data_IF_813743886509
#
_entry.id   IF_813743886509
#
_cell.length_a   1.000
_cell.length_b   1.000
_cell.length_c   1.000
_cell.angle_alpha   90.00
_cell.angle_beta   90.00
_cell.angle_gamma   90.00
#
_symmetry.space_group_name_H-M   'P 1'
#
loop_
_entity.id
_entity.type
_entity.pdbx_description
1 polymer ?
#
# COMPACT_ATOMS: atom_id res chain seq x y z
N UNK A 1 -5.08 -5.17 15.80
CA UNK A 1 -4.38 -5.78 16.92
C UNK A 1 -3.45 -6.76 16.25
N UNK A 2 -2.61 -6.91 17.85
CA UNK A 2 -1.70 -7.79 17.68
C UNK A 2 -1.72 -9.43 18.11
N UNK A 3 -1.51 -10.71 17.47
CA UNK A 3 -1.27 -12.11 18.01
C UNK A 3 -0.23 -12.31 18.38
N UNK A 4 0.32 -12.38 19.61
CA UNK A 4 1.61 -13.13 19.89
C UNK A 4 1.36 -14.32 19.51
N UNK A 5 2.47 -15.09 18.62
CA UNK A 5 2.71 -16.42 18.30
C UNK A 5 3.41 -16.86 19.10
N UNK A 6 3.06 -17.96 20.33
CA UNK A 6 3.97 -18.78 20.74
C UNK A 6 4.71 -20.17 20.13
N UNK A 7 5.56 -21.06 19.61
CA UNK A 7 5.81 -22.43 19.35
C UNK A 7 5.41 -23.58 20.05
N UNK A 8 4.62 -24.47 19.31
CA UNK A 8 3.53 -25.23 20.44
C UNK A 8 4.26 -26.14 21.09
N UNK A 9 5.97 -25.80 21.09
CA UNK A 9 6.72 -26.91 22.15
C UNK A 9 6.99 -26.10 23.43
N UNK A 10 6.79 -24.99 23.29
CA UNK A 10 6.82 -23.77 24.48
C UNK A 10 5.99 -23.17 25.31
N UNK A 11 5.82 -22.27 26.23
CA UNK A 11 5.17 -22.00 27.36
C UNK A 11 4.86 -20.38 26.70
N UNK A 12 4.04 -19.45 26.84
CA UNK A 12 3.92 -18.41 26.87
C UNK A 12 4.72 -17.69 28.02
N UNK A 13 5.04 -18.18 29.02
CA UNK A 13 5.64 -17.80 30.55
C UNK A 13 6.95 -17.79 30.06
N UNK A 14 7.34 -18.80 29.14
CA UNK A 14 8.83 -18.25 29.17
C UNK A 14 9.58 -17.35 28.77
N UNK A 15 8.34 -16.57 27.61
CA UNK A 15 8.52 -15.22 27.04
C UNK A 15 8.35 -13.97 27.88
N UNK A 16 6.98 -14.62 28.62
CA UNK A 16 6.11 -12.76 29.49
C UNK A 16 4.98 -13.32 30.48
N UNK A 17 5.16 -12.99 31.66
CA UNK A 17 3.78 -13.09 32.35
C UNK A 17 2.81 -12.67 31.25
N UNK A 18 1.43 -13.06 31.79
CA UNK A 18 -0.16 -12.96 31.12
C UNK A 18 -0.65 -12.41 32.52
N UNK A 19 -1.61 -11.16 31.50
CA UNK A 19 -2.52 -10.61 31.73
C UNK A 19 -4.02 -10.20 31.54
N UNK A 20 -5.05 -9.88 31.99
CA UNK A 20 -6.31 -10.06 31.17
C UNK A 20 -6.40 -8.21 30.88
N UNK A 21 -7.23 -7.96 29.55
CA UNK A 21 -7.17 -6.68 29.13
C UNK A 21 -8.60 -5.60 30.25
N UNK A 22 -7.30 -4.61 30.37
CA UNK A 22 -8.35 -3.92 31.47
C UNK A 22 -8.56 -4.73 32.72
N UNK A 23 -8.27 -5.41 33.49
CA UNK A 23 -8.09 -6.39 34.58
C UNK A 23 -9.33 -7.05 34.35
N UNK A 24 -10.08 -7.64 33.28
CA UNK A 24 -11.26 -7.95 32.66
C UNK A 24 -11.17 -9.79 32.82
N UNK A 25 -11.63 -10.37 34.03
CA UNK A 25 -11.31 -11.90 33.92
C UNK A 25 -12.55 -12.69 32.79
N UNK A 26 -13.24 -11.89 33.16
CA UNK A 26 -14.21 -12.43 32.01
C UNK A 26 -13.77 -12.52 30.30
N UNK A 27 -12.72 -12.24 30.17
CA UNK A 27 -11.77 -11.78 28.80
C UNK A 27 -11.89 -12.95 28.16
N UNK A 28 -12.03 -13.48 27.03
CA UNK A 28 -11.96 -15.09 26.50
C UNK A 28 -10.45 -14.90 25.96
N UNK A 29 -9.49 -13.70 25.70
CA UNK A 29 -7.74 -13.95 26.00
C UNK A 29 -7.30 -13.24 26.75
N UNK A 30 -6.10 -13.44 26.62
CA UNK A 30 -5.24 -13.00 27.59
C UNK A 30 -4.20 -11.88 26.59
N UNK A 31 -3.44 -10.69 27.14
CA UNK A 31 -2.52 -9.83 26.61
C UNK A 31 -1.12 -10.47 27.61
N UNK A 32 -0.15 -9.95 26.42
CA UNK A 32 1.55 -10.11 26.80
C UNK A 32 1.30 -8.78 28.52
N UNK A 33 2.19 -9.45 28.97
CA UNK A 33 2.49 -8.03 30.54
C UNK A 33 4.04 -7.19 29.86
N UNK A 34 4.61 -7.91 29.43
CA UNK A 34 5.62 -7.09 28.62
C UNK A 34 5.53 -6.26 27.57
N UNK A 35 6.06 -5.22 27.13
CA UNK A 35 5.53 -4.76 25.82
C UNK A 35 6.34 -5.40 24.77
N UNK A 36 6.05 -5.56 23.53
CA UNK A 36 5.83 -6.37 22.91
C UNK A 36 7.54 -6.06 22.14
N UNK A 37 8.18 -5.13 22.08
CA UNK A 37 9.36 -4.40 21.80
C UNK A 37 10.30 -4.73 22.67
N UNK A 38 10.01 -5.22 23.78
CA UNK A 38 10.91 -5.87 25.30
C UNK A 38 11.01 -7.06 24.69
N UNK A 39 10.65 -7.88 24.22
CA UNK A 39 10.19 -10.05 23.42
C UNK A 39 10.06 -9.87 21.77
N UNK A 40 10.01 -8.80 21.30
CA UNK A 40 10.20 -8.86 19.40
C UNK A 40 11.21 -9.52 18.82
N UNK A 41 12.50 -9.95 19.60
CA UNK A 41 13.77 -10.88 18.82
C UNK A 41 12.93 -12.31 19.03
N UNK A 42 12.16 -12.66 19.89
CA UNK A 42 12.02 -13.77 20.39
C UNK A 42 10.60 -14.38 20.16
N UNK A 43 9.98 -13.72 19.59
CA UNK A 43 8.46 -14.41 19.58
C UNK A 43 7.75 -13.20 18.02
N UNK A 44 6.83 -14.51 17.42
CA UNK A 44 6.49 -13.18 16.23
C UNK A 44 5.18 -13.01 16.33
N UNK A 45 5.30 -11.92 15.78
CA UNK A 45 3.74 -10.93 16.13
C UNK A 45 3.23 -11.06 14.64
N UNK A 46 1.78 -11.58 14.67
CA UNK A 46 0.94 -11.35 13.42
C UNK A 46 0.25 -9.59 13.66
N UNK A 47 0.11 -8.80 13.06
CA UNK A 47 -0.88 -7.83 13.59
C UNK A 47 -1.80 -8.06 12.34
N UNK A 48 -3.11 -8.30 13.21
CA UNK A 48 -4.11 -8.26 12.73
C UNK A 48 -5.32 -7.15 12.50
N UNK A 49 -5.44 -6.86 11.06
CA UNK A 49 -5.82 -5.28 10.68
C UNK A 49 -7.10 -5.53 9.96
N UNK A 50 -8.36 -5.41 10.44
CA UNK A 50 -9.95 -5.40 9.58
C UNK A 50 -10.02 -4.39 8.53
N UNK A 51 -10.00 -5.02 7.41
CA UNK A 51 -10.75 -4.51 5.70
C UNK A 51 -11.78 -5.08 5.64
N UNK A 52 -12.27 -3.93 4.35
CA UNK A 52 -13.32 -4.21 3.81
C UNK A 52 -13.19 -4.88 2.66
N UNK A 53 -12.00 -5.09 2.09
CA UNK A 53 -11.73 -5.52 0.81
C UNK A 53 -11.70 -6.75 0.40
N UNK A 54 -11.82 -7.92 1.74
CA UNK A 54 -11.42 -8.96 1.92
C UNK A 54 -13.09 -9.91 1.46
N UNK A 55 -13.70 -8.98 2.27
CA UNK A 55 -15.43 -9.29 2.39
C UNK A 55 -16.10 -8.76 1.08
N UNK A 56 -15.79 -7.45 0.51
CA UNK A 56 -15.89 -7.23 -0.93
C UNK A 56 -15.86 -8.35 -1.95
N UNK A 57 -14.03 -9.09 -1.72
CA UNK A 57 -13.75 -9.87 -2.78
C UNK A 57 -15.00 -11.13 -2.60
N UNK A 58 -14.70 -11.36 -1.31
CA UNK A 58 -15.84 -12.82 -1.18
C UNK A 58 -17.23 -12.59 -1.49
N UNK A 59 -17.95 -11.40 -1.24
CA UNK A 59 -19.05 -10.88 -2.26
C UNK A 59 -19.14 -11.60 -3.37
N UNK A 60 -18.46 -10.71 -4.39
CA UNK A 60 -18.20 -10.67 -5.26
C UNK A 60 -17.69 -12.51 -5.85
N UNK A 61 -16.62 -12.92 -5.10
CA UNK A 61 -16.99 -14.58 -5.82
C UNK A 61 -18.38 -15.21 -5.54
N UNK A 62 -19.00 -14.72 -4.42
CA UNK A 62 -20.37 -15.85 -4.27
C UNK A 62 -21.17 -14.97 -5.43
N UNK A 63 -21.38 -14.10 -5.85
CA UNK A 63 -22.32 -13.54 -6.74
C UNK A 63 -21.79 -13.91 -8.38
N UNK A 64 -20.78 -14.34 -8.56
CA UNK A 64 -19.98 -14.55 -9.97
C UNK A 64 -19.77 -15.79 -9.91
N UNK A 65 -19.41 -16.55 -8.82
CA UNK A 65 -18.64 -18.13 -8.84
C UNK A 65 -17.60 -17.87 -9.15
N UNK A 66 -16.69 -16.89 -9.48
CA UNK A 66 -15.27 -16.55 -10.30
C UNK A 66 -14.48 -16.81 -8.93
N UNK A 67 -13.49 -17.44 -8.97
CA UNK A 67 -12.29 -17.64 -7.88
C UNK A 67 -11.24 -16.10 -8.21
N UNK A 68 -11.42 -15.50 -7.30
CA UNK A 68 -10.76 -14.30 -7.35
C UNK A 68 -8.45 -14.52 -7.72
N UNK A 69 -8.33 -15.71 -7.67
CA UNK A 69 -7.17 -16.05 -7.63
C UNK A 69 -7.15 -16.37 -9.26
N UNK A 70 -7.85 -16.58 -9.64
CA UNK A 70 -8.04 -16.71 -11.54
C UNK A 70 -8.13 -15.71 -11.81
N UNK A 71 -8.10 -14.44 -11.72
CA UNK A 71 -8.07 -13.03 -12.38
C UNK A 71 -6.89 -12.47 -12.45
N UNK A 72 -6.77 -12.88 -14.06
CA UNK A 72 -4.99 -12.05 -14.25
C UNK A 72 -4.73 -10.79 -13.65
N UNK A 73 -3.59 -10.50 -13.28
CA UNK A 73 -3.01 -9.13 -12.80
C UNK A 73 -2.87 -8.32 -13.77
N UNK A 74 -2.51 -8.42 -15.33
CA UNK A 74 -2.45 -8.27 -16.09
C UNK A 74 -3.10 -7.91 -17.36
N UNK A 75 -5.08 -7.69 -16.53
CA UNK A 75 -6.01 -7.72 -18.02
C UNK A 75 -5.75 -6.51 -18.60
N UNK A 76 -5.74 -6.19 -19.77
CA UNK A 76 -5.74 -4.09 -20.35
C UNK A 76 -6.35 -3.79 -20.37
N UNK A 77 -8.27 -4.61 -20.28
CA UNK A 77 -9.28 -3.44 -19.55
C UNK A 77 -9.48 -3.39 -18.35
N UNK A 78 -9.11 -3.66 -17.48
CA UNK A 78 -8.40 -3.51 -16.28
C UNK A 78 -7.71 -2.48 -16.05
N UNK A 79 -6.62 -2.48 -16.82
CA UNK A 79 -5.27 -1.37 -16.66
C UNK A 79 -5.86 -0.44 -17.73
N UNK A 80 -6.70 -0.41 -18.15
CA UNK A 80 -7.67 1.43 -19.33
C UNK A 80 -8.62 1.92 -17.92
N UNK A 81 -8.32 1.08 -17.06
CA UNK A 81 -9.01 2.15 -15.70
C UNK A 81 -8.31 3.23 -15.47
N UNK A 82 -6.90 3.05 -15.20
CA UNK A 82 -6.36 4.08 -14.71
C UNK A 82 -5.82 4.86 -15.57
N UNK A 83 -6.00 4.89 -16.89
CA UNK A 83 -5.76 5.97 -18.01
C UNK A 83 -6.72 6.79 -18.88
N UNK A 84 -8.18 6.51 -18.75
CA UNK A 84 -9.34 6.84 -18.95
C UNK A 84 -10.86 6.25 -18.73
N UNK A 85 -11.59 6.38 -19.00
CA UNK A 85 -12.88 5.90 -18.72
C UNK A 85 -13.61 4.97 -19.67
N UNK A 86 -13.63 4.99 -20.84
CA UNK A 86 -13.88 4.48 -21.70
C UNK A 86 -14.16 3.18 -21.64
N UNK A 87 -13.62 1.91 -21.00
CA UNK A 87 -13.80 0.48 -20.77
C UNK A 87 -14.73 0.51 -19.69
N UNK A 88 -15.73 1.47 -18.94
CA UNK A 88 -16.48 1.85 -18.40
C UNK A 88 -18.11 2.43 -19.16
N UNK A 89 -17.50 2.45 -20.68
CA UNK A 89 -18.57 3.20 -21.03
C UNK A 89 -18.91 4.40 -20.61
N UNK A 90 -18.46 5.06 -19.88
CA UNK A 90 -18.66 6.45 -19.35
C UNK A 90 -17.89 7.84 -19.93
N UNK A 91 -18.33 8.60 -19.97
CA UNK A 91 -17.13 9.98 -20.12
C UNK A 91 -17.11 10.38 -18.84
N UNK A 92 -15.46 11.28 -18.94
CA UNK A 92 -15.50 12.36 -17.86
C UNK A 92 -16.13 13.13 -17.19
N UNK A 93 -16.95 13.83 -17.61
CA UNK A 93 -18.01 14.72 -17.39
C UNK A 93 -18.90 14.29 -16.64
N UNK A 94 -19.60 13.17 -17.15
CA UNK A 94 -20.67 11.90 -16.53
C UNK A 94 -19.72 11.37 -15.09
N UNK A 95 -18.71 11.38 -14.23
CA UNK A 95 -18.28 10.42 -13.27
C UNK A 95 -17.36 11.84 -12.52
N UNK A 96 -17.46 13.00 -13.29
CA UNK A 96 -16.38 14.19 -13.16
C UNK A 96 -14.59 13.45 -12.48
N UNK A 97 -14.38 12.59 -12.84
CA UNK A 97 -12.86 12.25 -13.30
C UNK A 97 -12.42 12.11 -14.32
N UNK A 98 -11.34 12.21 -14.67
CA UNK A 98 -10.54 11.56 -16.15
C UNK A 98 -10.44 9.90 -16.09
N UNK A 99 -10.08 9.24 -14.90
CA UNK A 99 -9.95 8.27 -15.10
C UNK A 99 -11.40 7.41 -13.81
N UNK A 100 -11.29 6.12 -14.70
CA UNK A 100 -12.55 4.90 -13.93
C UNK A 100 -11.69 4.46 -12.43
N UNK A 101 -11.22 5.25 -10.96
CA UNK A 101 -10.69 4.55 -10.34
C UNK A 101 -11.29 4.70 -9.36
N UNK A 102 -12.87 5.21 -9.54
CA UNK A 102 -13.63 5.55 -8.01
C UNK A 102 -13.89 4.86 -7.57
N UNK A 103 -13.92 3.98 -6.45
CA UNK A 103 -14.55 3.26 -5.61
C UNK A 103 -13.29 1.93 -6.02
N UNK A 104 -12.26 2.22 -6.41
CA UNK A 104 -11.53 0.88 -6.61
C UNK A 104 -10.78 0.92 -4.81
N UNK A 105 -10.63 0.33 -4.25
CA UNK A 105 -9.35 0.30 -3.41
C UNK A 105 -7.91 0.66 -3.70
N UNK A 106 -7.30 1.34 -3.24
CA UNK A 106 -5.98 1.90 -2.70
C UNK A 106 -6.15 3.29 -3.17
N UNK A 107 -6.92 3.00 -4.89
CA UNK A 107 -6.17 4.00 -6.14
C UNK A 107 -7.57 5.16 -6.25
N UNK A 108 -8.38 4.90 -5.13
CA UNK A 108 -9.84 5.61 -5.42
C UNK A 108 -9.57 7.18 -4.98
N UNK A 109 -8.95 7.44 -3.85
CA UNK A 109 -8.66 8.44 -3.14
C UNK A 109 -8.26 9.64 -4.16
N UNK A 110 -8.65 11.41 -3.91
CA UNK A 110 -8.01 11.69 -4.62
C UNK A 110 -6.59 12.33 -4.83
N UNK A 111 -5.98 11.86 -3.30
CA UNK A 111 -4.50 11.90 -3.74
C UNK A 111 -3.71 10.71 -4.32
N UNK A 112 -4.66 9.72 -4.30
CA UNK A 112 -3.96 8.97 -5.90
C UNK A 112 -4.39 8.46 -6.25
N UNK A 113 -5.10 9.51 -7.35
CA UNK A 113 -5.93 9.77 -8.41
C UNK A 113 -4.91 10.81 -9.33
N UNK A 114 -4.46 11.81 -8.55
CA UNK A 114 -4.03 13.25 -9.03
C UNK A 114 -2.18 11.84 -8.97
N UNK A 115 -1.45 11.49 -8.49
CA UNK A 115 -0.50 10.72 -8.53
C UNK A 115 -0.70 10.14 -10.03
N UNK A 116 -1.81 9.36 -10.17
CA UNK A 116 -1.68 8.47 -11.34
C UNK A 116 -2.18 9.24 -13.06
N UNK A 117 -2.78 10.29 -12.59
CA UNK A 117 -3.10 11.07 -13.79
C UNK A 117 -1.62 12.11 -14.07
N UNK A 118 -0.85 12.51 -13.13
CA UNK A 118 0.94 12.67 -13.19
C UNK A 118 1.58 12.19 -13.59
N UNK A 119 1.47 10.61 -13.36
CA UNK A 119 2.40 9.42 -14.02
C UNK A 119 2.28 8.35 -14.81
N UNK A 120 0.73 8.25 -15.41
CA UNK A 120 0.20 7.49 -16.34
C UNK A 120 0.35 5.98 -16.41
N UNK A 121 0.27 5.68 -15.62
CA UNK A 121 1.15 3.93 -15.37
C UNK A 121 0.39 3.19 -16.15
N UNK A 122 0.91 1.78 -16.96
CA UNK A 122 0.52 1.53 -17.87
C UNK A 122 0.75 -0.39 -17.24
N UNK A 123 1.40 -0.57 -16.38
CA UNK A 123 1.83 -1.92 -15.82
C UNK A 123 1.87 -2.02 -14.46
N UNK A 124 1.04 -3.55 -14.02
CA UNK A 124 0.84 -3.97 -12.73
C UNK A 124 2.37 -3.25 -12.00
N UNK A 125 3.75 -2.96 -12.58
CA UNK A 125 4.79 -2.55 -11.60
C UNK A 125 4.59 -1.32 -11.29
N UNK A 126 4.52 -0.38 -12.12
CA UNK A 126 3.77 0.98 -11.99
C UNK A 126 3.18 1.24 -10.63
N UNK A 127 1.92 0.56 -10.73
CA UNK A 127 0.94 0.50 -10.05
C UNK A 127 1.36 0.11 -8.77
N UNK A 128 2.09 -0.87 -8.58
CA UNK A 128 2.86 -1.55 -7.33
C UNK A 128 3.78 -0.23 -6.60
N UNK A 129 4.91 0.58 -7.62
CA UNK A 129 5.44 1.33 -7.28
C UNK A 129 4.59 2.85 -6.67
N UNK A 130 3.40 3.18 -7.50
CA UNK A 130 2.89 4.29 -6.98
C UNK A 130 2.04 3.66 -5.90
N UNK A 131 1.64 2.40 -5.38
CA UNK A 131 1.17 1.97 -3.93
C UNK A 131 2.44 2.52 -2.68
N UNK A 132 3.50 2.07 -2.69
CA UNK A 132 4.70 2.14 -2.09
C UNK A 132 4.85 3.47 -1.87
N UNK A 133 4.72 4.38 -3.08
CA UNK A 133 5.08 6.21 -2.76
C UNK A 133 3.64 6.71 -2.28
N UNK A 134 2.52 5.92 -2.65
CA UNK A 134 1.36 6.93 -1.67
C UNK A 134 1.06 6.23 -0.28
N UNK A 135 1.84 5.80 -0.05
CA UNK A 135 1.74 5.00 1.99
C UNK A 135 2.77 5.39 2.63
N UNK A 136 4.31 5.80 2.19
CA UNK A 136 4.78 6.36 3.34
C UNK A 136 5.10 8.00 3.19
N UNK A 137 5.70 8.40 3.91
CA UNK A 137 5.96 9.86 4.79
C UNK A 137 6.74 10.16 4.08
N UNK A 138 6.85 11.40 3.33
CA UNK A 138 8.06 12.28 2.53
C UNK A 138 8.56 11.28 1.38
N UNK A 139 7.79 10.60 0.63
CA UNK A 139 8.26 9.57 -0.22
C UNK A 139 8.12 10.06 -1.47
N UNK A 140 6.56 10.90 -1.56
CA UNK A 140 5.94 11.29 -3.12
C UNK A 140 6.27 12.45 -2.91
N UNK A 141 5.56 13.80 -2.49
CA UNK A 141 5.31 15.12 -1.84
C UNK A 141 6.51 15.46 -1.65
N UNK A 142 7.49 16.60 -2.37
CA UNK A 142 8.83 17.10 -1.95
C UNK A 142 9.89 16.27 -2.13
N UNK A 143 9.47 15.04 -2.97
CA UNK A 143 10.65 14.24 -3.29
C UNK A 143 10.27 13.34 -4.54
N UNK A 144 10.05 11.70 -4.68
CA UNK A 144 9.70 11.60 -6.09
C UNK A 144 8.80 12.37 -6.53
N UNK A 145 8.08 13.00 -6.40
CA UNK A 145 7.15 13.66 -7.61
C UNK A 145 8.18 14.96 -8.21
N UNK A 146 8.92 15.80 -7.59
CA UNK A 146 9.64 16.72 -7.76
C UNK A 146 11.19 15.95 -8.60
N UNK A 147 11.32 15.14 -8.47
CA UNK A 147 12.19 14.71 -9.61
C UNK A 147 11.44 14.00 -10.77
N UNK A 148 10.31 13.60 -10.96
CA UNK A 148 9.80 13.07 -11.86
C UNK A 148 9.45 14.35 -12.84
N UNK A 149 9.21 15.39 -12.25
CA UNK A 149 8.64 16.85 -12.81
C UNK A 149 9.94 17.30 -12.92
N UNK A 150 10.90 17.47 -12.82
CA UNK A 150 12.53 17.84 -13.48
C UNK A 150 12.98 16.84 -14.36
N UNK A 151 12.41 15.90 -14.23
CA UNK A 151 12.97 15.07 -15.25
C UNK A 151 14.30 14.20 -15.00
N UNK A 152 14.33 14.67 -13.63
CA UNK A 152 15.95 13.71 -12.78
C UNK A 152 15.54 12.31 -12.71
N UNK A 153 14.27 11.69 -12.20
CA UNK A 153 14.13 10.68 -12.14
C UNK A 153 12.80 10.54 -13.09
N UNK A 154 12.27 9.13 -13.41
CA UNK A 154 11.35 8.25 -13.74
C UNK A 154 10.73 7.58 -12.78
N UNK A 155 9.33 7.50 -12.83
CA UNK A 155 8.72 6.28 -11.92
C UNK A 155 8.87 5.31 -11.47
N UNK A 156 9.74 4.55 -12.16
CA UNK A 156 10.89 3.00 -12.02
C UNK A 156 11.49 3.11 -11.81
N UNK A 157 12.56 4.80 -11.65
CA UNK A 157 13.86 5.01 -11.01
C UNK A 157 13.64 5.25 -9.28
N UNK A 158 12.55 6.04 -9.52
CA UNK A 158 12.69 6.83 -7.76
C UNK A 158 12.38 5.96 -7.32
N UNK A 159 12.95 5.92 -5.77
CA UNK A 159 12.33 5.37 -4.26
C UNK A 159 10.95 5.07 -3.59
N UNK A 160 10.52 3.89 -4.14
CA UNK A 160 8.81 3.70 -4.04
C UNK A 160 8.59 3.15 -2.92
N UNK A 161 9.43 1.70 -2.46
CA UNK A 161 9.17 1.15 -1.31
C UNK A 161 10.58 0.60 -0.70
N UNK A 162 10.82 0.29 0.71
CA UNK A 162 11.75 0.12 1.32
C UNK A 162 12.59 -0.67 0.99
N UNK A 163 12.35 -1.49 0.07
CA UNK A 163 13.07 -2.68 -0.81
C UNK A 163 13.79 -2.35 -2.03
N UNK A 164 13.43 -1.40 -2.55
CA UNK A 164 13.45 -0.39 -3.74
C UNK A 164 15.54 -0.30 -3.38
N UNK A 165 15.17 0.57 -1.88
CA UNK A 165 17.12 0.91 -1.39
C UNK A 165 17.87 0.09 -1.28
N UNK A 166 17.22 -1.31 -0.64
CA UNK A 166 18.17 -2.18 -0.62
C UNK A 166 18.41 -3.32 -1.87
N UNK A 167 17.93 -3.48 -2.46
CA UNK A 167 18.23 -4.28 -3.70
C UNK A 167 18.90 -3.31 -4.64
N UNK A 168 18.17 -1.60 -4.74
CA UNK A 168 18.88 -0.71 -5.72
C UNK A 168 20.78 -0.44 -5.62
N UNK A 169 20.72 -0.75 -3.71
CA UNK A 169 22.34 -0.56 -3.32
C UNK A 169 23.21 -1.67 -4.22
N UNK A 170 22.55 -2.99 -3.67
CA UNK A 170 23.11 -4.17 -3.52
C UNK A 170 23.75 -4.59 -5.50
N UNK A 171 22.47 -4.14 -6.33
CA UNK A 171 23.23 -3.79 -7.74
C UNK A 171 24.20 -2.64 -8.12
N UNK A 172 24.05 -1.66 -7.34
CA UNK A 172 25.09 -0.66 -7.58
C UNK A 172 26.79 -1.43 -7.13
N UNK A 173 26.60 -2.02 -5.64
CA UNK A 173 27.76 -3.03 -5.46
C UNK A 173 28.24 -2.88 -3.78
N UNK A 174 27.29 -1.97 -3.47
CA UNK A 174 27.17 -1.92 -2.12
C UNK A 174 27.51 -3.21 -1.39
N UNK A 175 28.13 -3.59 -0.04
CA UNK A 175 27.77 -4.79 0.51
C UNK A 175 26.49 -4.85 1.03
N UNK A 176 26.02 -6.21 1.27
CA UNK A 176 24.43 -5.91 1.47
C UNK A 176 24.23 -6.32 2.77
N UNK A 177 25.02 -5.94 3.79
CA UNK A 177 24.38 -5.89 5.31
C UNK A 177 24.69 -4.40 5.52
N UNK A 178 25.18 -3.54 4.49
CA UNK A 178 25.54 -2.08 4.64
C UNK A 178 23.93 -1.51 3.75
N UNK A 179 23.60 -2.44 2.48
CA UNK A 179 22.53 -2.09 2.12
C UNK A 179 21.59 -2.08 2.66
N UNK A 180 21.47 -3.06 3.60
CA UNK A 180 20.60 -3.41 4.29
C UNK A 180 20.09 -2.46 5.64
N UNK A 181 21.34 -1.94 6.34
CA UNK A 181 21.73 -0.64 7.16
C UNK A 181 21.22 0.30 6.94
N UNK A 182 21.40 0.98 5.90
CA UNK A 182 21.36 1.99 4.92
C UNK A 182 19.52 1.93 4.71
N UNK A 183 19.60 0.61 4.08
CA UNK A 183 17.56 0.77 4.03
C UNK A 183 16.88 0.79 5.32
N UNK A 184 17.34 0.23 6.32
CA UNK A 184 16.71 0.28 7.62
C UNK A 184 17.18 1.92 8.45
N UNK A 185 17.75 2.37 8.28
CA UNK A 185 17.93 4.19 8.74
C UNK A 185 16.86 4.71 8.27
N UNK A 186 17.09 4.69 6.64
CA UNK A 186 15.88 5.59 5.53
C UNK A 186 13.97 5.16 6.00
N UNK A 187 13.99 4.13 6.20
CA UNK A 187 12.47 3.72 6.10
C UNK A 187 11.75 4.12 7.38
N UNK A 188 12.83 4.18 8.44
CA UNK A 188 12.43 4.49 9.76
C UNK A 188 12.71 6.27 10.28
N UNK A 189 12.95 6.59 9.24
CA UNK A 189 12.88 8.32 9.42
C UNK A 189 14.56 8.47 10.27
N UNK A 190 15.16 7.74 9.97
CA UNK A 190 16.65 7.62 11.01
C UNK A 190 17.71 8.21 10.35
N UNK A 191 17.76 8.46 9.09
CA UNK A 191 19.07 8.54 8.40
C UNK A 191 19.59 10.34 8.88
N UNK A 192 18.92 10.95 8.98
CA UNK A 192 19.43 12.34 9.96
C UNK A 192 19.19 12.25 11.41
N UNK A 193 19.51 11.61 12.23
CA UNK A 193 19.03 11.08 13.23
C UNK A 193 20.55 10.57 13.97
N UNK A 194 20.79 9.62 12.68
CA UNK A 194 22.70 8.66 13.10
C UNK A 194 23.50 10.07 13.20
N UNK A 195 24.94 9.65 13.78
CA UNK A 195 26.03 10.51 14.04
C UNK A 195 26.41 11.28 12.36
N UNK A 196 27.00 12.27 12.27
CA UNK A 196 27.66 12.67 10.85
C UNK A 196 28.98 11.77 10.83
N UNK A 197 29.35 11.42 11.43
CA UNK A 197 30.67 9.80 10.68
C UNK A 197 29.79 9.11 10.21
N UNK A 198 28.53 8.21 10.55
CA UNK A 198 28.08 7.44 10.54
C UNK A 198 27.16 7.43 9.06
N UNK A 199 26.47 8.53 8.87
CA UNK A 199 25.87 9.42 7.64
C UNK A 199 26.76 9.15 6.66
N UNK A 200 28.12 10.00 6.78
CA UNK A 200 29.25 10.88 5.73
C UNK A 200 29.57 9.27 5.18
N UNK A 201 30.03 8.50 6.19
CA UNK A 201 30.65 6.74 5.98
C UNK A 201 29.70 6.34 4.70
N UNK A 202 28.51 6.19 5.22
CA UNK A 202 27.44 5.37 3.57
C UNK A 202 27.27 6.55 2.46
N UNK A 203 27.15 7.70 2.35
CA UNK A 203 27.20 8.40 1.88
C UNK A 203 28.42 8.22 0.81
N UNK A 204 29.60 8.33 1.67
CA UNK A 204 31.33 7.73 0.83
C UNK A 204 30.95 6.84 -0.19
N UNK A 205 30.17 5.55 0.52
CA UNK A 205 30.00 4.04 -0.03
C UNK A 205 29.23 4.31 -1.24
N UNK A 206 27.97 5.08 -1.21
CA UNK A 206 27.19 4.91 -2.63
C UNK A 206 27.88 5.91 -3.46
N UNK A 207 28.47 7.07 -3.12
CA UNK A 207 29.01 7.63 -3.94
C UNK A 207 30.33 6.79 -4.82
N UNK A 208 31.19 6.47 -3.84
CA UNK A 208 32.24 5.22 -4.44
C UNK A 208 31.60 4.05 -5.51
N UNK A 209 30.28 3.78 -5.22
CA UNK A 209 29.37 2.75 -5.71
C UNK A 209 28.59 3.60 -6.92
N UNK A 210 28.88 4.81 -7.70
CA UNK A 210 28.15 5.67 -8.67
C UNK A 210 26.95 5.65 -8.49
N UNK A 211 26.29 5.53 -7.07
CA UNK A 211 25.01 6.15 -6.71
C UNK A 211 24.72 7.43 -6.94
N UNK A 212 23.94 8.33 -8.03
CA UNK A 212 23.62 9.53 -8.10
C UNK A 212 23.07 10.33 -6.68
N UNK A 213 23.97 11.67 -6.36
CA UNK A 213 23.60 12.21 -5.85
C UNK A 213 21.91 12.56 -5.28
N UNK A 214 20.92 12.89 -6.12
CA UNK A 214 19.42 12.99 -5.71
C UNK A 214 19.21 11.95 -5.10
N UNK A 215 19.73 10.64 -5.46
CA UNK A 215 18.53 9.34 -4.99
C UNK A 215 19.35 9.55 -3.10
N UNK A 216 20.62 9.98 -2.93
CA UNK A 216 21.09 10.02 -1.74
C UNK A 216 20.36 11.06 -0.74
N UNK A 217 20.37 12.43 -1.91
CA UNK A 217 19.13 13.32 -1.41
C UNK A 217 17.95 12.96 -1.02
N UNK A 218 16.69 11.88 -1.58
CA UNK A 218 15.81 11.13 -1.98
C UNK A 218 15.71 10.85 -0.31
N UNK A 219 16.47 9.82 -0.22
CA UNK A 219 16.64 8.79 1.20
C UNK A 219 16.87 9.65 2.06
N UNK A 220 17.51 11.24 2.55
CA UNK A 220 17.59 11.58 2.89
C UNK A 220 16.37 12.84 3.22
N UNK A 221 15.04 13.10 2.66
CA UNK A 221 13.70 13.20 3.08
C UNK A 221 12.88 12.52 3.78
N UNK A 222 12.78 10.88 3.35
CA UNK A 222 11.97 9.95 3.43
C UNK A 222 11.89 9.44 5.50
N UNK A 223 10.59 9.53 5.89
CA UNK A 223 10.49 10.01 7.12
C UNK A 223 9.89 8.54 7.79
N UNK A 224 9.13 7.79 6.50
CA UNK A 224 8.95 6.39 6.77
C UNK A 224 8.16 5.68 5.30
N UNK A 225 8.49 4.63 5.10
CA UNK A 225 8.19 3.84 4.10
C UNK A 225 7.66 2.31 4.06
N UNK A 226 7.04 1.81 3.50
CA UNK A 226 5.80 0.68 3.20
C UNK A 226 7.07 -0.55 2.89
N UNK A 227 7.05 -1.94 2.92
CA UNK A 227 7.72 -2.77 2.45
C UNK A 227 6.78 -3.09 0.87
N UNK A 228 7.76 -3.41 -0.08
CA UNK A 228 7.22 -4.08 -1.37
C UNK A 228 5.82 -5.11 -1.30
N UNK A 229 6.34 -5.80 -0.21
CA UNK A 229 4.99 -6.82 -0.26
C UNK A 229 3.83 -6.60 0.71
N UNK A 230 4.05 -5.43 1.05
CA UNK A 230 2.56 -4.72 1.49
C UNK A 230 2.01 -4.45 0.43
N UNK A 231 2.61 -3.73 -0.45
CA UNK A 231 2.42 -2.55 -2.07
C UNK A 231 1.68 -3.79 -2.97
N UNK A 232 2.20 -4.98 -2.56
CA UNK A 232 2.14 -6.25 -3.61
C UNK A 232 0.83 -6.58 -3.57
N UNK A 233 0.58 -6.92 -2.18
CA UNK A 233 -0.87 -7.98 -1.78
C UNK A 233 -1.93 -6.66 -2.13
N UNK A 234 -2.01 -5.27 -2.08
CA UNK A 234 -3.15 -4.50 -1.41
C UNK A 234 -3.23 -3.92 -3.16
N UNK A 235 -2.21 -3.91 -3.89
CA UNK A 235 -2.67 -3.58 -5.50
C UNK A 235 -3.22 -4.82 -6.20
N UNK A 236 -2.98 -6.29 -5.75
CA UNK A 236 -3.35 -7.37 -6.66
C UNK A 236 -4.86 -7.22 -5.99
N UNK A 237 -4.92 -6.87 -4.36
CA UNK A 237 -6.66 -7.04 -4.31
C UNK A 237 -7.34 -5.79 -4.66
N UNK A 238 -7.08 -4.43 -5.05
CA UNK A 238 -7.42 -3.86 -5.93
C UNK A 238 -8.03 -3.96 -7.21
N UNK A 239 -6.81 -4.87 -8.06
CA UNK A 239 -7.04 -5.38 -9.38
C UNK A 239 -8.16 -6.17 -9.36
N UNK A 240 -8.20 -7.30 -8.36
CA UNK A 240 -9.19 -8.10 -8.44
C UNK A 240 -10.66 -7.56 -8.42
N UNK A 241 -10.74 -6.43 -7.65
CA UNK A 241 -11.84 -5.45 -7.52
C UNK A 241 -12.32 -4.55 -9.11
N UNK A 242 -11.28 -4.16 -9.40
CA UNK A 242 -11.27 -3.71 -10.33
C UNK A 242 -11.88 -4.43 -11.90
N UNK A 243 -11.65 -5.78 -11.98
CA UNK A 243 -12.02 -6.71 -13.01
C UNK A 243 -13.50 -7.15 -12.97
N UNK A 244 -13.78 -7.07 -11.66
CA UNK A 244 -15.29 -6.99 -11.65
C UNK A 244 -15.91 -5.52 -11.93
N UNK A 245 -15.62 -4.75 -11.53
CA UNK A 245 -16.15 -3.07 -12.06
C UNK A 245 -16.07 -3.18 -13.34
N UNK A 246 -14.63 -3.68 -14.42
CA UNK A 246 -14.80 -3.78 -15.83
C UNK A 246 -15.89 -4.79 -16.23
N UNK A 247 -15.64 -5.99 -16.09
CA UNK A 247 -16.16 -6.79 -16.78
C UNK A 247 -17.78 -7.73 -16.09
N UNK A 248 -18.09 -7.09 -14.77
CA UNK A 248 -19.16 -7.70 -14.24
C UNK A 248 -19.85 -6.39 -13.40
N UNK A 249 -20.24 -5.30 -13.83
CA UNK A 249 -20.56 -4.10 -13.08
C UNK A 249 -21.27 -4.11 -11.79
N UNK A 250 -22.17 -4.67 -12.73
CA UNK A 250 -23.77 -4.87 -11.89
C UNK A 250 -22.84 -5.88 -10.52
N UNK A 251 -22.28 -6.57 -10.76
CA UNK A 251 -21.51 -7.55 -8.95
C UNK A 251 -21.47 -6.54 -8.76
N UNK A 252 -20.13 -5.70 -9.07
CA UNK A 252 -19.32 -4.61 -8.56
C UNK A 252 -20.01 -3.83 -7.54
N UNK A 253 -21.39 -3.48 -8.32
CA UNK A 253 -22.09 -2.10 -7.58
C UNK A 253 -22.94 -2.94 -6.40
N UNK A 254 -23.51 -3.79 -6.75
CA UNK A 254 -23.85 -4.77 -5.86
C UNK A 254 -23.18 -4.90 -4.25
N UNK A 255 -22.11 -4.67 -4.40
CA UNK A 255 -21.37 -5.64 -3.51
C UNK A 255 -20.46 -4.06 -2.84
N UNK A 256 -20.26 -3.37 -3.43
CA UNK A 256 -19.87 -1.66 -3.35
C UNK A 256 -20.79 -1.20 -2.35
N UNK A 257 -22.36 -0.83 -2.89
CA UNK A 257 -23.33 -0.04 -1.95
C UNK A 257 -23.88 -1.55 -0.96
N UNK A 258 -23.24 -2.67 -1.09
CA UNK A 258 -23.92 -4.02 0.61
C UNK A 258 -22.66 -3.54 1.72
N UNK A 259 -21.99 -3.17 0.99
CA UNK A 259 -20.24 -3.26 2.00
C UNK A 259 -19.75 -2.28 2.37
N UNK A 260 -19.31 -1.41 1.27
CA UNK A 260 -18.18 0.15 1.45
C UNK A 260 -19.37 1.30 1.46
N UNK A 261 -20.49 1.09 1.11
CA UNK A 261 -20.83 2.78 0.56
C UNK A 261 -21.82 2.72 2.29
N UNK A 262 -21.69 3.33 3.27
CA UNK A 262 -21.82 4.35 4.37
C UNK A 262 -23.15 4.62 4.30
N UNK A 263 -23.51 5.48 2.95
CA UNK A 263 -24.40 6.65 3.75
C UNK A 263 -25.39 6.19 2.33
N UNK A 264 -25.71 4.66 2.10
CA UNK A 264 -26.29 4.24 1.04
C UNK A 264 -28.24 4.38 1.67
N UNK A 265 -28.64 5.49 0.81
CA UNK A 265 -30.63 5.96 0.61
C UNK A 265 -31.00 5.56 -0.16
N UNK A 266 -31.84 3.94 0.03
CA UNK A 266 -32.86 3.38 -1.12
C UNK A 266 -33.66 4.50 -1.56
N UNK A 267 -34.21 5.33 -0.82
CA UNK A 267 -35.25 6.11 -1.84
C UNK A 267 -34.72 7.29 -2.41
N UNK A 268 -33.67 7.89 -1.98
CA UNK A 268 -32.90 8.61 -3.21
C UNK A 268 -32.17 7.89 -4.34
N UNK A 269 -31.66 6.34 -3.98
CA UNK A 269 -31.01 5.59 -5.04
C UNK A 269 -32.16 5.39 -6.00
N UNK A 270 -33.18 4.68 -5.52
CA UNK A 270 -34.67 4.05 -6.16
C UNK A 270 -35.50 5.15 -6.89
N UNK A 271 -35.37 6.87 -6.78
CA UNK A 271 -35.59 7.97 -7.05
C UNK A 271 -35.35 8.17 -8.48
N UNK A 272 -33.93 7.38 -8.66
CA UNK A 272 -33.17 8.21 -10.30
C UNK A 272 -32.29 8.96 -10.18
N UNK A 273 -31.90 9.03 -10.96
CA UNK A 273 -30.44 9.48 -11.57
C UNK A 273 -29.89 10.92 -10.66
N UNK A 274 -31.26 12.18 -11.04
CA UNK A 274 -31.61 13.54 -10.72
C UNK A 274 -31.42 13.59 -8.96
N UNK A 275 -32.77 12.85 -8.57
CA UNK A 275 -32.22 12.76 -7.20
C UNK A 275 -30.99 12.23 -6.23
N UNK A 276 -29.99 11.83 -6.95
CA UNK A 276 -29.08 11.19 -6.91
C UNK A 276 -28.08 12.43 -6.52
N UNK A 277 -27.85 13.48 -7.85
CA UNK A 277 -27.35 14.72 -8.53
C UNK A 277 -27.63 15.91 -7.19
N UNK A 278 -29.10 15.46 -7.17
CA UNK A 278 -29.44 16.91 -6.22
C UNK A 278 -28.93 16.88 -4.31
N UNK A 279 -28.61 15.57 -3.36
CA UNK A 279 -28.19 15.09 -2.99
C UNK A 279 -27.04 15.16 -2.52
#
# INVERSE_FOLDING_TARGET
>A
GGIVVIPNYMDVYDFTPVQYPADDLSAEWQTTHFNFHDIDENVLKLDILGHDDPTMIRKLQDLSGIDPKDIPADDPDVMALFSGTEVLGVTPEQIGTPTGMLGIPEFGTNFVRGMVEETHPTTFAELLQLSGLSHGTDVWLGNAQDLIKEGIATLKTVIGCRDDIMVYLMHAGLDPKMAFTIMERVRKGRWLKISDEERNGYIQAMRDNNVPDWYIESCGKIKYMFPKAHAAAYVLMALRVAYFKVHYPLYYYCAYFSIRAKAFDIKTMSAGLDAVKER
#
